data_IF_298487014831
#
_entry.id   IF_298487014831
#
_cell.length_a   1.000
_cell.length_b   1.000
_cell.length_c   1.000
_cell.angle_alpha   90.00
_cell.angle_beta   90.00
_cell.angle_gamma   90.00
#
_symmetry.space_group_name_H-M   'P 1'
#
loop_
_entity.id
_entity.type
_entity.pdbx_description
1 polymer ?
#
# COMPACT_ATOMS: atom_id res chain seq x y z
N UNK A 1 -51.08 -41.59 86.74
CA UNK A 1 -51.84 -41.67 85.90
C UNK A 1 -52.43 -40.20 85.02
N UNK A 2 -52.82 -39.43 86.18
CA UNK A 2 -52.41 -38.04 85.89
C UNK A 2 -51.55 -37.60 85.44
N UNK A 3 -50.21 -37.60 85.50
CA UNK A 3 -48.67 -36.99 85.19
C UNK A 3 -48.32 -37.78 83.88
N UNK A 4 -48.78 -38.59 83.78
CA UNK A 4 -48.84 -38.90 82.20
C UNK A 4 -49.68 -38.25 80.94
N UNK A 5 -50.74 -38.26 81.58
CA UNK A 5 -52.10 -37.78 80.75
C UNK A 5 -51.19 -35.78 80.59
N UNK A 6 -50.84 -35.66 81.15
CA UNK A 6 -50.14 -33.88 81.48
C UNK A 6 -49.70 -33.83 80.48
N UNK A 7 -48.25 -34.89 80.95
CA UNK A 7 -47.51 -34.84 80.05
C UNK A 7 -47.75 -35.24 78.63
N UNK A 8 -48.57 -36.16 77.92
CA UNK A 8 -48.74 -36.19 76.65
C UNK A 8 -49.59 -35.10 75.93
N UNK A 9 -50.69 -34.41 76.78
CA UNK A 9 -51.02 -32.88 76.09
C UNK A 9 -49.43 -31.61 75.92
N UNK A 10 -48.30 -31.77 76.32
CA UNK A 10 -47.35 -30.94 76.37
C UNK A 10 -46.78 -31.45 74.65
N UNK A 11 -46.71 -32.78 74.24
CA UNK A 11 -46.27 -33.51 73.40
C UNK A 11 -46.95 -33.20 72.04
N UNK A 12 -46.74 -32.35 71.18
CA UNK A 12 -47.02 -31.99 70.22
C UNK A 12 -46.14 -32.26 68.78
N UNK A 13 -46.61 -33.76 68.31
CA UNK A 13 -45.94 -34.12 67.01
C UNK A 13 -46.59 -33.80 65.83
N UNK A 14 -46.06 -32.39 65.13
CA UNK A 14 -46.08 -31.85 63.96
C UNK A 14 -45.12 -32.95 62.83
N UNK A 15 -45.64 -33.19 61.62
CA UNK A 15 -44.81 -33.86 60.97
C UNK A 15 -44.23 -32.87 59.75
N UNK A 16 -43.10 -32.73 59.86
CA UNK A 16 -42.02 -31.79 59.62
C UNK A 16 -41.74 -31.51 58.15
N UNK A 17 -42.76 -32.62 57.23
CA UNK A 17 -42.91 -32.45 55.42
C UNK A 17 -44.42 -32.02 55.56
N UNK A 18 -45.39 -31.50 56.49
CA UNK A 18 -46.32 -30.33 56.19
C UNK A 18 -45.99 -29.64 55.12
N UNK A 19 -47.19 -29.42 54.02
CA UNK A 19 -47.11 -28.63 53.14
C UNK A 19 -46.89 -27.15 53.53
N UNK A 20 -46.95 -26.60 54.92
CA UNK A 20 -47.03 -25.13 55.07
C UNK A 20 -45.64 -25.13 56.22
N UNK A 21 -44.94 -26.08 56.64
CA UNK A 21 -43.75 -26.08 57.20
C UNK A 21 -42.76 -26.46 55.90
N UNK A 22 -43.02 -26.83 54.73
CA UNK A 22 -42.10 -26.82 53.90
C UNK A 22 -42.27 -25.29 53.28
N UNK A 23 -43.48 -24.62 52.90
CA UNK A 23 -43.10 -23.38 52.44
C UNK A 23 -42.62 -22.72 53.70
N UNK A 24 -42.97 -22.74 54.84
CA UNK A 24 -42.29 -21.55 55.80
C UNK A 24 -41.07 -21.25 55.56
N UNK A 25 -40.08 -23.03 55.59
CA UNK A 25 -38.93 -22.94 55.58
C UNK A 25 -38.15 -22.35 54.39
N UNK A 26 -38.95 -22.75 52.85
CA UNK A 26 -38.38 -22.25 51.64
C UNK A 26 -38.79 -20.68 51.63
N UNK A 27 -39.70 -20.13 52.34
CA UNK A 27 -39.80 -18.29 52.75
C UNK A 27 -38.33 -17.71 53.52
N UNK A 28 -38.11 -18.88 54.44
CA UNK A 28 -37.28 -17.90 55.32
C UNK A 28 -35.97 -18.52 54.48
N UNK A 29 -35.47 -19.40 53.86
CA UNK A 29 -34.28 -19.09 53.14
C UNK A 29 -34.17 -18.14 51.87
N UNK A 30 -35.68 -17.86 51.52
CA UNK A 30 -36.02 -16.55 50.50
C UNK A 30 -35.44 -15.11 50.65
N UNK A 31 -35.73 -15.36 52.57
CA UNK A 31 -35.81 -14.05 53.37
C UNK A 31 -34.92 -13.79 53.94
N UNK A 32 -34.14 -14.91 53.91
CA UNK A 32 -32.54 -14.39 54.96
C UNK A 32 -31.97 -13.58 54.63
N UNK A 33 -31.53 -12.99 55.31
CA UNK A 33 -30.74 -11.59 55.00
C UNK A 33 -28.99 -12.35 54.38
N UNK A 34 -28.31 -13.56 55.65
CA UNK A 34 -27.25 -14.53 55.33
C UNK A 34 -27.15 -14.93 53.64
N UNK A 35 -27.97 -15.10 53.50
CA UNK A 35 -28.30 -16.27 52.22
C UNK A 35 -28.22 -14.69 50.97
N UNK A 36 -28.83 -13.60 51.19
CA UNK A 36 -29.05 -12.37 50.29
C UNK A 36 -27.55 -11.82 49.77
N UNK A 37 -26.69 -11.45 51.53
CA UNK A 37 -25.39 -11.09 51.50
C UNK A 37 -24.61 -11.94 50.88
N UNK A 38 -24.31 -13.40 51.37
CA UNK A 38 -23.50 -14.24 50.14
C UNK A 38 -24.09 -14.41 48.97
N UNK A 39 -24.99 -14.38 48.37
CA UNK A 39 -25.40 -14.48 47.29
C UNK A 39 -24.83 -13.10 46.30
N UNK A 40 -24.90 -12.06 46.85
CA UNK A 40 -24.48 -11.07 46.33
C UNK A 40 -23.01 -10.98 46.47
N UNK A 41 -22.24 -11.68 47.45
CA UNK A 41 -20.91 -11.20 47.14
C UNK A 41 -20.39 -13.01 46.48
N UNK A 42 -21.14 -13.31 46.01
CA UNK A 42 -20.78 -14.55 45.39
C UNK A 42 -20.96 -14.24 43.88
N UNK A 43 -21.96 -12.70 43.40
CA UNK A 43 -22.12 -12.63 41.90
C UNK A 43 -21.11 -11.56 41.89
N UNK A 44 -20.94 -10.56 43.15
CA UNK A 44 -19.71 -10.13 42.86
C UNK A 44 -18.10 -10.48 42.46
N UNK A 45 -17.74 -11.58 42.85
CA UNK A 45 -16.68 -12.68 42.38
C UNK A 45 -16.68 -13.29 41.27
N UNK A 46 -17.89 -12.97 41.00
CA UNK A 46 -17.98 -14.13 39.35
C UNK A 46 -17.56 -12.57 38.56
N UNK A 47 -17.61 -11.59 38.36
CA UNK A 47 -16.95 -10.55 37.67
C UNK A 47 -17.81 -10.41 37.00
N UNK A 48 -17.16 -9.25 36.00
CA UNK A 48 -18.13 -8.53 35.13
C UNK A 48 -17.22 -9.17 33.84
N UNK A 49 -17.65 -9.56 32.60
CA UNK A 49 -17.48 -10.13 31.09
C UNK A 49 -17.36 -8.83 30.66
N UNK A 50 -16.20 -7.65 30.31
CA UNK A 50 -16.65 -6.39 30.21
C UNK A 50 -15.93 -6.69 28.28
N UNK A 51 -16.50 -6.89 27.45
CA UNK A 51 -16.32 -7.55 26.14
C UNK A 51 -15.34 -5.61 25.51
N UNK A 52 -14.86 -6.04 24.88
CA UNK A 52 -13.83 -5.12 24.16
C UNK A 52 -14.71 -3.63 23.68
N UNK A 53 -15.80 -3.86 22.81
CA UNK A 53 -17.13 -3.71 22.13
C UNK A 53 -17.63 -2.88 23.26
N UNK A 54 -17.65 -2.95 24.88
CA UNK A 54 -18.94 -2.78 25.48
C UNK A 54 -18.72 -1.14 25.27
N UNK A 55 -19.94 -0.08 25.22
CA UNK A 55 -20.14 0.92 25.45
C UNK A 55 -19.45 1.98 26.14
N UNK A 56 -18.48 1.63 27.24
CA UNK A 56 -17.95 2.35 27.85
C UNK A 56 -16.23 2.23 27.52
N UNK A 57 -16.13 1.31 26.84
CA UNK A 57 -14.22 1.15 27.00
C UNK A 57 -14.74 1.55 25.11
N UNK A 58 -15.54 1.83 24.53
CA UNK A 58 -15.59 2.63 23.00
C UNK A 58 -15.58 4.02 23.33
N UNK A 59 -16.18 4.70 24.39
CA UNK A 59 -16.58 5.59 24.48
C UNK A 59 -15.10 6.29 25.10
N UNK A 60 -14.21 5.65 26.15
CA UNK A 60 -13.01 6.45 26.40
C UNK A 60 -12.18 6.00 25.49
N UNK A 61 -12.01 4.90 24.35
CA UNK A 61 -11.30 4.83 23.18
C UNK A 61 -11.58 6.08 22.51
N UNK A 62 -13.00 6.39 22.22
CA UNK A 62 -13.11 7.79 21.18
C UNK A 62 -12.36 8.55 22.25
N UNK A 63 -12.99 9.29 23.14
CA UNK A 63 -12.47 10.22 24.11
C UNK A 63 -10.33 10.59 24.10
N UNK A 64 -9.60 9.25 24.18
CA UNK A 64 -8.37 9.19 24.21
C UNK A 64 -7.88 9.77 22.62
N UNK A 65 -8.74 9.27 21.88
CA UNK A 65 -8.57 9.58 20.82
C UNK A 65 -8.27 11.06 20.36
N UNK A 66 -9.81 11.35 20.63
CA UNK A 66 -10.31 12.87 20.37
C UNK A 66 -8.50 13.74 21.28
N UNK A 67 -8.61 13.33 22.50
CA UNK A 67 -7.62 13.97 23.55
C UNK A 67 -5.70 13.92 22.47
N UNK A 68 -5.89 13.26 21.35
CA UNK A 68 -4.26 12.77 20.82
C UNK A 68 -3.94 13.77 20.10
N UNK A 69 -3.04 14.76 19.87
CA UNK A 69 -2.55 15.64 19.67
C UNK A 69 -1.63 15.29 18.00
N UNK A 70 -1.67 13.92 17.76
CA UNK A 70 -0.95 13.15 16.63
C UNK A 70 -2.44 13.10 15.82
N UNK A 71 -3.62 13.09 16.77
CA UNK A 71 -4.37 12.04 15.72
C UNK A 71 -5.29 13.68 15.05
N UNK A 72 -5.14 14.46 16.19
CA UNK A 72 -5.91 16.07 15.54
C UNK A 72 -4.79 16.79 14.67
N UNK A 73 -3.58 16.36 14.63
CA UNK A 73 -2.61 16.99 13.39
C UNK A 73 -3.01 16.33 11.98
N UNK A 74 -2.68 14.69 12.49
CA UNK A 74 -2.82 13.97 11.33
C UNK A 74 -4.20 14.37 10.79
N UNK A 75 -5.56 14.69 11.08
CA UNK A 75 -6.53 15.08 10.78
C UNK A 75 -6.84 16.35 9.90
N UNK A 76 -6.27 17.38 10.51
CA UNK A 76 -6.16 18.87 10.16
C UNK A 76 -5.20 18.84 8.95
N UNK A 77 -3.96 17.62 9.06
CA UNK A 77 -3.35 17.69 7.63
C UNK A 77 -4.05 17.05 6.49
N UNK A 78 -4.69 16.39 6.53
CA UNK A 78 -5.40 15.55 5.63
C UNK A 78 -7.08 16.54 5.34
N UNK A 79 -7.52 17.60 5.99
CA UNK A 79 -8.46 18.95 5.58
C UNK A 79 -7.47 20.10 5.13
N UNK A 80 -6.59 19.97 4.93
CA UNK A 80 -5.41 20.98 4.63
C UNK A 80 -6.12 20.71 2.79
N UNK A 81 -6.15 22.12 2.45
CA UNK A 81 -7.25 22.07 0.76
C UNK A 81 -8.11 21.43 0.70
N UNK A 82 -9.20 20.95 2.06
CA UNK A 82 -10.84 21.04 1.78
C UNK A 82 -11.30 21.91 1.38
N UNK A 83 -10.83 23.56 0.77
CA UNK A 83 -11.44 24.63 0.63
C UNK A 83 -10.95 24.76 -1.24
N UNK A 84 -10.31 24.00 -1.43
CA UNK A 84 -10.09 24.04 -3.08
C UNK A 84 -11.16 23.09 -3.33
N UNK A 85 -12.20 24.04 -4.48
CA UNK A 85 -13.31 23.60 -4.88
C UNK A 85 -13.04 22.28 -5.98
N UNK A 86 -11.54 22.44 -6.11
CA UNK A 86 -11.42 21.12 -6.89
C UNK A 86 -10.94 19.91 -6.84
N UNK A 87 -11.13 18.60 -7.46
CA UNK A 87 -10.98 17.16 -6.47
C UNK A 87 -9.40 16.94 -6.72
N UNK A 88 -8.61 17.63 -7.50
CA UNK A 88 -7.38 17.23 -7.90
C UNK A 88 -6.60 19.36 -8.08
N UNK A 89 -5.27 18.53 -7.82
CA UNK A 89 -4.37 20.82 -8.47
C UNK A 89 -4.53 20.45 -9.81
N UNK A 90 -4.38 19.92 -10.43
CA UNK A 90 -4.76 19.59 -11.81
C UNK A 90 -5.69 20.14 -12.64
N UNK A 91 -7.21 20.37 -12.02
CA UNK A 91 -8.45 20.42 -12.20
C UNK A 91 -8.60 22.03 -12.21
N UNK A 92 -7.71 22.52 -11.08
CA UNK A 92 -7.48 24.36 -10.66
C UNK A 92 -7.28 25.16 -11.76
N UNK A 93 -8.06 25.92 -12.75
CA UNK A 93 -7.40 26.43 -13.55
C UNK A 93 -6.29 27.65 -13.16
N UNK A 94 -6.48 27.91 -11.70
CA UNK A 94 -5.50 28.89 -11.68
C UNK A 94 -4.37 28.30 -10.99
N UNK A 95 -4.20 27.09 -9.89
CA UNK A 95 -3.02 26.45 -10.01
C UNK A 95 -2.64 25.82 -10.82
N UNK A 96 -3.06 25.36 -12.02
CA UNK A 96 -2.35 24.73 -13.35
C UNK A 96 -1.82 25.27 -14.37
N UNK A 97 -2.41 26.86 -13.76
CA UNK A 97 -1.61 28.01 -14.86
C UNK A 97 -0.32 28.40 -13.87
N UNK A 98 -0.63 28.75 -12.68
CA UNK A 98 0.60 29.01 -11.60
C UNK A 98 2.04 27.65 -12.02
N UNK A 99 1.60 26.33 -11.99
CA UNK A 99 2.22 25.46 -12.02
C UNK A 99 2.94 25.18 -13.79
N UNK A 100 2.44 25.71 -14.34
CA UNK A 100 3.01 26.00 -15.98
C UNK A 100 4.00 27.28 -16.10
N UNK A 101 3.78 28.41 -15.52
CA UNK A 101 4.56 29.39 -14.94
C UNK A 101 5.83 29.45 -14.64
N UNK A 102 5.50 28.45 -13.19
CA UNK A 102 6.81 28.09 -12.69
C UNK A 102 7.84 26.65 -13.55
N UNK A 103 7.24 25.90 -14.52
CA UNK A 103 8.07 25.12 -15.64
C UNK A 103 8.75 26.12 -16.48
N UNK A 104 8.08 27.52 -17.07
CA UNK A 104 8.41 28.22 -17.98
C UNK A 104 9.58 29.15 -17.64
N UNK A 105 9.53 29.63 -16.29
CA UNK A 105 10.69 30.12 -15.73
C UNK A 105 12.16 29.27 -15.61
N UNK A 106 12.13 27.78 -16.14
CA UNK A 106 13.16 27.19 -15.94
C UNK A 106 13.75 27.35 -17.51
N UNK A 107 15.22 28.10 -17.35
CA UNK A 107 15.64 28.24 -18.51
C UNK A 107 16.26 27.03 -18.82
N UNK A 108 16.55 25.92 -18.16
CA UNK A 108 16.58 24.45 -18.99
C UNK A 108 15.54 24.05 -19.62
N UNK A 109 14.32 24.00 -19.46
CA UNK A 109 13.58 23.39 -19.88
C UNK A 109 13.35 24.61 -20.89
N UNK A 110 12.85 25.78 -20.78
CA UNK A 110 13.11 26.72 -21.90
C UNK A 110 14.15 26.29 -23.25
N UNK A 111 15.14 26.37 -22.88
CA UNK A 111 16.21 25.81 -23.79
C UNK A 111 16.38 24.25 -24.29
N UNK A 112 15.61 23.39 -23.86
CA UNK A 112 15.78 22.14 -23.81
C UNK A 112 15.58 21.93 -25.66
N UNK A 113 14.05 22.51 -25.93
CA UNK A 113 13.56 22.04 -28.05
C UNK A 113 14.94 23.03 -28.66
N UNK A 114 15.35 23.75 -28.44
CA UNK A 114 16.64 24.32 -29.19
C UNK A 114 17.87 23.54 -29.03
N UNK A 115 17.81 23.31 -27.82
CA UNK A 115 19.53 22.07 -27.88
C UNK A 115 19.30 20.58 -28.48
N UNK A 116 18.09 20.66 -28.69
CA UNK A 116 17.53 19.10 -29.63
C UNK A 116 17.32 19.65 -30.98
N UNK A 117 17.14 20.50 -31.21
CA UNK A 117 16.83 21.00 -32.56
C UNK A 117 17.83 21.22 -32.97
N UNK A 118 19.07 22.21 -32.85
CA UNK A 118 19.74 22.70 -33.22
C UNK A 118 20.93 22.03 -33.92
N UNK A 119 21.12 20.79 -33.60
CA UNK A 119 22.09 19.87 -34.07
C UNK A 119 21.27 19.27 -35.08
N UNK A 120 20.00 19.15 -35.59
CA UNK A 120 19.23 18.16 -36.64
C UNK A 120 19.46 19.00 -37.80
N UNK A 121 20.03 18.94 -38.69
CA UNK A 121 20.62 19.61 -40.07
C UNK A 121 19.76 18.41 -41.02
N UNK A 122 18.53 19.48 -41.22
CA UNK A 122 18.34 18.58 -42.61
C UNK A 122 18.59 18.81 -44.17
N UNK A 123 19.68 18.39 -44.62
CA UNK A 123 20.45 19.16 -46.23
C UNK A 123 19.03 17.55 -47.39
N UNK A 124 18.66 18.29 -47.89
CA UNK A 124 18.01 17.78 -49.49
C UNK A 124 18.79 17.26 -49.97
N UNK A 125 18.61 15.84 -50.18
CA UNK A 125 18.63 14.60 -50.94
C UNK A 125 19.95 15.57 -52.20
N UNK A 126 18.94 16.51 -53.11
CA UNK A 126 19.60 17.05 -54.35
C UNK A 126 20.01 18.19 -54.08
N UNK A 127 20.56 18.79 -52.96
CA UNK A 127 21.32 19.41 -52.62
C UNK A 127 23.15 19.28 -53.29
N UNK A 128 23.21 20.20 -54.18
CA UNK A 128 24.65 20.48 -55.38
C UNK A 128 25.68 20.22 -54.86
N UNK A 129 26.09 20.42 -53.17
CA UNK A 129 27.43 20.38 -53.01
C UNK A 129 27.28 18.55 -52.56
N UNK A 130 26.13 17.86 -52.38
CA UNK A 130 26.41 16.55 -51.87
C UNK A 130 26.21 16.05 -53.23
N UNK A 131 25.44 16.47 -54.24
CA UNK A 131 25.76 15.25 -55.65
C UNK A 131 27.52 15.51 -56.14
N UNK A 132 28.09 17.04 -56.04
CA UNK A 132 29.09 17.52 -56.51
C UNK A 132 30.06 16.74 -55.63
N UNK A 133 30.03 16.23 -54.73
CA UNK A 133 31.36 15.43 -53.33
C UNK A 133 30.79 14.18 -54.39
N UNK A 134 29.41 13.16 -54.19
CA UNK A 134 29.45 12.25 -54.83
C UNK A 134 30.11 11.72 -56.14
N UNK A 135 30.30 12.82 -57.18
CA UNK A 135 31.11 12.51 -58.29
C UNK A 135 32.55 12.83 -57.94
N UNK A 136 32.74 13.81 -57.09
CA UNK A 136 34.30 13.71 -56.71
C UNK A 136 34.77 12.66 -56.01
N UNK A 137 33.36 12.20 -54.99
CA UNK A 137 34.46 10.79 -54.25
C UNK A 137 34.50 9.63 -55.20
N UNK A 138 33.66 9.57 -56.33
CA UNK A 138 33.58 8.50 -57.61
C UNK A 138 34.71 8.37 -58.35
N UNK A 139 35.19 9.72 -58.67
CA UNK A 139 36.48 10.08 -59.52
C UNK A 139 37.09 9.91 -59.06
N UNK A 140 38.15 9.82 -57.81
CA UNK A 140 38.80 9.84 -56.60
C UNK A 140 38.97 8.62 -55.98
N UNK A 141 37.59 7.85 -56.27
CA UNK A 141 37.78 6.04 -55.72
C UNK A 141 37.93 4.96 -56.77
N UNK A 142 39.45 4.49 -56.77
CA UNK A 142 39.68 3.69 -57.80
C UNK A 142 38.55 2.09 -57.33
N UNK A 143 37.85 2.12 -56.54
CA UNK A 143 36.50 1.35 -56.52
C UNK A 143 36.06 0.44 -57.71
N UNK A 144 36.10 1.36 -58.47
CA UNK A 144 34.93 0.78 -60.41
C UNK A 144 36.89 0.38 -61.11
N UNK A 145 37.77 1.21 -60.84
CA UNK A 145 38.54 0.58 -61.53
C UNK A 145 39.83 -0.72 -61.20
N UNK A 146 39.66 -0.95 -59.77
CA UNK A 146 39.88 -2.60 -59.11
C UNK A 146 38.84 -3.79 -59.43
N UNK A 147 38.06 -3.52 -60.52
CA UNK A 147 37.24 -4.87 -61.13
C UNK A 147 38.06 -5.70 -61.88
N UNK A 148 38.77 -6.53 -60.86
CA UNK A 148 39.59 -7.83 -61.21
C UNK A 148 38.64 -8.47 -62.15
N UNK A 149 39.49 -8.56 -63.45
CA UNK A 149 38.60 -9.61 -64.26
C UNK A 149 38.78 -11.00 -63.86
N UNK A 150 39.60 -11.39 -63.10
CA UNK A 150 40.11 -12.38 -62.97
C UNK A 150 40.50 -12.57 -61.47
N UNK A 151 39.19 -13.25 -60.77
CA UNK A 151 39.54 -13.29 -59.23
C UNK A 151 40.42 -15.01 -59.49
N UNK A 152 41.54 -15.07 -59.18
CA UNK A 152 42.56 -16.01 -59.01
C UNK A 152 41.86 -17.16 -57.93
N UNK A 153 41.33 -18.30 -57.88
CA UNK A 153 40.66 -18.84 -57.02
C UNK A 153 41.83 -20.26 -57.09
N UNK A 154 42.33 -20.47 -55.35
CA UNK A 154 43.58 -21.56 -55.36
C UNK A 154 42.46 -22.83 -55.38
N UNK A 155 43.02 -23.57 -55.80
CA UNK A 155 42.04 -25.04 -55.50
C UNK A 155 41.71 -25.67 -54.19
N UNK A 156 40.73 -26.21 -53.85
CA UNK A 156 40.45 -26.06 -52.45
C UNK A 156 41.85 -27.17 -51.82
N UNK A 157 42.52 -27.63 -52.40
CA UNK A 157 43.55 -28.52 -52.00
C UNK A 157 44.80 -28.01 -51.38
N UNK A 158 45.24 -26.66 -52.45
CA UNK A 158 46.49 -25.75 -51.49
C UNK A 158 45.56 -25.10 -49.97
N UNK A 159 45.78 -25.40 -49.28
CA UNK A 159 45.42 -25.24 -47.81
C UNK A 159 46.53 -23.69 -47.17
N UNK A 160 47.80 -23.85 -47.70
CA UNK A 160 49.01 -22.68 -47.24
C UNK A 160 48.39 -21.54 -48.10
N UNK A 161 48.47 -21.39 -49.47
CA UNK A 161 47.59 -20.11 -50.25
C UNK A 161 46.78 -19.69 -49.91
N UNK A 162 45.65 -20.57 -49.08
CA UNK A 162 44.46 -20.01 -49.16
C UNK A 162 44.85 -19.69 -47.76
N UNK A 163 45.40 -20.13 -46.96
CA UNK A 163 45.52 -19.44 -45.38
C UNK A 163 46.45 -17.72 -45.63
N UNK A 164 47.29 -17.96 -46.31
CA UNK A 164 48.21 -16.90 -46.64
C UNK A 164 47.68 -15.37 -47.14
N UNK A 165 46.77 -16.16 -48.19
CA UNK A 165 45.85 -14.83 -48.41
C UNK A 165 44.30 -14.67 -47.70
N UNK A 166 44.31 -15.17 -46.91
CA UNK A 166 43.42 -14.62 -45.78
C UNK A 166 44.24 -13.86 -44.93
N UNK A 167 45.23 -13.79 -44.33
CA UNK A 167 46.19 -13.23 -43.75
C UNK A 167 46.90 -11.88 -44.25
N UNK A 168 46.88 -11.86 -45.55
CA UNK A 168 47.14 -10.71 -46.24
C UNK A 168 45.90 -9.91 -46.59
N UNK A 169 44.76 -10.12 -46.84
CA UNK A 169 43.05 -9.34 -46.97
C UNK A 169 43.19 -8.49 -45.20
N UNK A 170 43.35 -9.77 -44.08
CA UNK A 170 42.90 -9.00 -43.22
C UNK A 170 44.13 -7.78 -42.62
N UNK A 171 45.30 -7.69 -43.18
CA UNK A 171 45.92 -6.74 -43.13
C UNK A 171 45.59 -5.34 -44.21
N UNK A 172 44.51 -5.75 -44.96
CA UNK A 172 44.68 -4.61 -46.22
C UNK A 172 43.75 -3.61 -45.55
N UNK A 173 42.76 -3.75 -44.58
CA UNK A 173 42.01 -2.65 -44.02
C UNK A 173 42.94 -1.81 -43.12
#
# INVERSE_FOLDING_TARGET
YTEAWDADKTSIHVMPDTPSILLAKANAANVSHKLYVQAWEEAKKKGYDMRADAIPIRSAKASRDIASDYKYKETHEKQKGHYIGCPSVQDDPKLSWAARAMQLQNDRIYRKAYHDSKAQVHMPVDAMSVQAAKQGQSLVSDADYRQYIHQWTCLPDQNDVIHAKQAYDLQSD
#
